data_IF_725145169813
#
_entry.id   IF_725145169813
#
_cell.length_a   1.000
_cell.length_b   1.000
_cell.length_c   1.000
_cell.angle_alpha   90.00
_cell.angle_beta   90.00
_cell.angle_gamma   90.00
#
_symmetry.space_group_name_H-M   'P 1'
#
loop_
_entity.id
_entity.type
_entity.pdbx_description
1 polymer ?
#
# COMPACT_ATOMS: atom_id res chain seq x y z
N UNK A 1 -19.93 -0.52 -1.58
CA UNK A 1 -18.37 -1.25 -1.32
C UNK A 1 -18.07 -2.87 -1.13
N UNK A 2 -18.86 -3.85 -0.35
CA UNK A 2 -19.02 -5.14 -0.75
C UNK A 2 -19.45 -5.64 -1.93
N UNK A 3 -20.61 -5.15 -2.60
CA UNK A 3 -21.19 -5.53 -3.62
C UNK A 3 -19.81 -5.49 -5.28
N UNK A 4 -19.28 -4.42 -4.38
CA UNK A 4 -18.45 -4.19 -5.65
C UNK A 4 -17.19 -5.04 -5.57
N UNK A 5 -16.85 -5.22 -4.41
CA UNK A 5 -15.77 -6.22 -4.68
C UNK A 5 -16.10 -7.68 -4.72
N UNK A 6 -17.29 -8.11 -4.53
CA UNK A 6 -18.13 -9.25 -4.86
C UNK A 6 -18.09 -9.21 -6.22
N UNK A 7 -18.74 -8.69 -6.84
CA UNK A 7 -18.39 -8.55 -8.46
C UNK A 7 -17.59 -8.35 -9.14
N UNK A 8 -16.34 -7.58 -8.61
CA UNK A 8 -15.17 -8.00 -8.95
C UNK A 8 -14.43 -9.12 -8.84
N UNK A 9 -14.42 -9.84 -7.50
CA UNK A 9 -14.15 -11.14 -7.07
C UNK A 9 -14.41 -12.30 -8.01
N UNK A 10 -16.21 -12.10 -8.18
CA UNK A 10 -17.01 -13.12 -9.18
C UNK A 10 -15.74 -12.88 -10.68
N UNK A 11 -16.21 -11.57 -11.17
CA UNK A 11 -15.34 -11.56 -12.76
C UNK A 11 -13.90 -12.32 -12.50
N UNK A 12 -13.14 -12.36 -11.26
CA UNK A 12 -11.91 -12.47 -11.71
C UNK A 12 -12.07 -14.04 -11.21
N UNK A 13 -12.69 -14.53 -10.43
CA UNK A 13 -12.70 -16.04 -10.59
C UNK A 13 -13.18 -16.91 -11.60
N UNK A 14 -14.19 -16.40 -12.29
CA UNK A 14 -14.99 -16.80 -13.63
C UNK A 14 -13.31 -16.36 -14.73
N UNK A 15 -12.65 -16.35 -14.95
CA UNK A 15 -11.45 -15.30 -15.65
C UNK A 15 -9.99 -16.16 -15.06
N UNK A 16 -9.97 -16.34 -13.56
CA UNK A 16 -8.67 -17.28 -13.37
C UNK A 16 -8.59 -18.43 -13.61
N UNK A 17 -7.22 -18.59 -13.90
CA UNK A 17 -6.76 -19.80 -14.62
C UNK A 17 -6.64 -20.58 -13.00
N UNK A 18 -6.53 -19.95 -12.04
CA UNK A 18 -6.78 -20.85 -10.36
C UNK A 18 -7.15 -21.39 -10.30
N UNK A 19 -8.17 -22.57 -9.84
CA UNK A 19 -8.96 -23.07 -8.64
C UNK A 19 -9.15 -22.09 -7.15
N UNK A 20 -8.49 -21.40 -7.16
CA UNK A 20 -8.85 -20.19 -6.30
C UNK A 20 -9.26 -18.95 -6.62
N UNK A 21 -9.15 -18.64 -7.67
CA UNK A 21 -9.96 -16.97 -8.67
C UNK A 21 -8.77 -16.20 -7.96
N UNK A 22 -7.10 -16.40 -7.81
CA UNK A 22 -6.14 -15.79 -7.86
C UNK A 22 -5.78 -15.43 -9.08
N UNK A 23 -4.05 -14.75 -9.17
CA UNK A 23 -3.13 -14.58 -9.79
C UNK A 23 -2.60 -15.82 -9.04
N UNK A 24 -1.43 -16.53 -9.94
CA UNK A 24 -0.72 -17.29 -9.96
C UNK A 24 0.16 -17.03 -8.55
N UNK A 25 0.80 -15.53 -9.30
CA UNK A 25 1.71 -14.57 -8.23
C UNK A 25 1.08 -14.86 -7.11
N UNK A 26 -0.02 -14.34 -6.41
CA UNK A 26 -0.28 -13.95 -5.12
C UNK A 26 -0.40 -15.05 -4.81
N UNK A 27 -0.69 -16.36 -5.19
CA UNK A 27 -0.82 -17.46 -4.60
C UNK A 27 0.19 -17.72 -3.73
N UNK A 28 1.34 -17.56 -4.44
CA UNK A 28 3.04 -17.87 -4.08
C UNK A 28 3.36 -17.52 -2.76
N UNK A 29 2.89 -15.87 -2.55
CA UNK A 29 3.35 -15.36 -1.21
C UNK A 29 2.71 -16.12 -0.23
N UNK A 30 1.51 -17.26 -0.39
CA UNK A 30 1.29 -17.81 0.56
C UNK A 30 1.64 -19.32 1.05
N UNK A 31 2.29 -19.66 -0.31
CA UNK A 31 3.12 -20.64 0.03
C UNK A 31 4.83 -20.65 0.37
N UNK A 32 5.47 -19.20 -0.10
CA UNK A 32 6.91 -19.27 0.41
C UNK A 32 6.78 -18.42 1.71
N UNK A 33 7.52 -19.90 3.18
CA UNK A 33 7.16 -19.39 4.36
C UNK A 33 8.67 -19.64 5.40
N UNK A 34 8.63 -19.43 6.56
CA UNK A 34 10.31 -18.90 7.25
C UNK A 34 10.94 -20.64 7.79
N UNK A 35 9.22 -21.48 7.61
CA UNK A 35 10.11 -23.05 8.37
C UNK A 35 10.60 -23.73 6.89
N UNK A 36 9.93 -23.81 5.91
CA UNK A 36 10.37 -24.82 4.82
C UNK A 36 11.48 -24.22 3.78
N UNK A 37 11.54 -22.64 3.65
CA UNK A 37 12.19 -21.77 3.08
C UNK A 37 13.47 -20.82 3.18
N UNK A 38 13.49 -21.38 5.19
CA UNK A 38 14.58 -20.50 5.86
C UNK A 38 14.02 -18.31 6.03
N UNK A 39 14.56 -18.00 6.30
CA UNK A 39 14.49 -16.24 6.31
C UNK A 39 14.47 -15.72 5.06
N UNK A 40 13.25 -15.60 4.27
CA UNK A 40 13.54 -15.02 2.76
C UNK A 40 12.12 -13.95 2.90
N UNK A 41 12.70 -12.92 2.34
CA UNK A 41 11.62 -11.59 2.35
C UNK A 41 10.11 -12.12 1.90
N UNK A 42 8.81 -10.91 2.64
CA UNK A 42 7.80 -11.34 2.02
C UNK A 42 7.31 -12.62 3.00
N UNK A 43 8.04 -13.59 3.51
CA UNK A 43 7.66 -14.79 3.72
C UNK A 43 6.81 -15.13 5.01
N UNK A 44 6.77 -14.21 6.03
CA UNK A 44 5.73 -13.85 7.25
C UNK A 44 4.07 -14.08 6.74
N UNK A 45 3.56 -13.70 6.01
CA UNK A 45 2.00 -14.22 5.53
C UNK A 45 1.68 -16.02 5.10
N UNK A 46 2.63 -16.27 4.53
CA UNK A 46 3.11 -17.99 4.66
C UNK A 46 3.52 -18.47 5.49
N UNK A 47 4.09 -18.11 6.35
CA UNK A 47 4.53 -18.54 7.76
C UNK A 47 3.46 -18.40 9.23
N UNK A 48 2.59 -17.98 8.46
CA UNK A 48 1.23 -17.77 9.22
C UNK A 48 0.19 -19.13 8.85
N UNK A 49 0.33 -18.92 7.32
CA UNK A 49 -0.81 -19.81 6.41
C UNK A 49 0.12 -21.70 6.79
N UNK A 50 1.12 -21.83 7.32
CA UNK A 50 1.37 -22.94 7.16
C UNK A 50 1.40 -23.89 8.03
N UNK A 51 1.10 -23.24 9.33
CA UNK A 51 0.07 -24.49 10.55
C UNK A 51 -1.13 -24.68 10.40
N UNK A 52 -1.73 -23.85 9.20
CA UNK A 52 -3.39 -24.57 8.81
C UNK A 52 -2.77 -25.74 7.82
N UNK A 53 -4.05 -26.78 8.17
CA UNK A 53 -3.59 -28.02 7.41
C UNK A 53 -3.99 -28.15 6.21
N UNK A 54 -2.99 -28.49 5.08
CA UNK A 54 -3.47 -28.31 3.23
C UNK A 54 -4.55 -28.47 3.31
N UNK A 55 -5.22 -29.43 3.41
CA UNK A 55 -6.45 -29.24 3.33
C UNK A 55 -7.26 -28.47 3.00
N UNK A 56 -7.24 -27.53 4.23
CA UNK A 56 -8.10 -26.71 4.26
C UNK A 56 -7.15 -24.80 4.18
N UNK A 57 -6.31 -25.21 3.80
CA UNK A 57 -5.02 -23.64 3.19
C UNK A 57 -6.38 -23.10 2.32
N UNK A 58 -6.26 -23.22 1.23
CA UNK A 58 -6.46 -22.62 0.34
C UNK A 58 -8.04 -21.66 0.88
N UNK A 59 -9.05 -22.42 1.86
CA UNK A 59 -9.86 -21.84 2.41
C UNK A 59 -9.74 -20.58 2.98
N UNK A 60 -8.51 -21.45 4.29
CA UNK A 60 -8.33 -20.19 5.08
C UNK A 60 -7.60 -19.16 4.15
N UNK A 61 -6.96 -18.69 2.96
CA UNK A 61 -6.36 -17.83 2.45
C UNK A 61 -7.56 -17.14 1.95
N UNK A 62 -9.07 -17.52 1.52
CA UNK A 62 -9.88 -17.13 0.74
C UNK A 62 -10.40 -16.34 1.81
N UNK A 63 -10.72 -17.22 3.33
CA UNK A 63 -11.04 -16.41 4.10
C UNK A 63 -10.90 -15.08 4.66
N UNK A 64 -9.34 -15.32 4.63
CA UNK A 64 -8.47 -13.90 4.89
C UNK A 64 -8.55 -13.12 4.12
N UNK A 65 -8.56 -13.18 2.78
CA UNK A 65 -8.88 -12.24 1.86
C UNK A 65 -10.03 -11.42 2.24
N UNK A 66 -11.42 -12.20 2.22
CA UNK A 66 -12.26 -11.59 2.55
C UNK A 66 -12.38 -10.80 3.96
N UNK A 67 -11.53 -11.21 4.62
CA UNK A 67 -11.26 -10.66 6.32
C UNK A 67 -10.80 -9.23 6.18
N UNK A 68 -9.54 -9.28 5.41
CA UNK A 68 -9.15 -8.12 4.72
C UNK A 68 -10.05 -6.94 4.01
N UNK A 69 -10.76 -7.15 3.35
CA UNK A 69 -11.74 -6.00 2.76
C UNK A 69 -12.56 -6.10 3.46
N UNK A 70 -13.51 -6.68 4.28
CA UNK A 70 -14.26 -6.37 5.17
C UNK A 70 -13.51 -5.61 6.18
N UNK A 71 -12.58 -5.43 6.81
CA UNK A 71 -11.70 -4.73 7.89
C UNK A 71 -11.39 -3.09 7.19
N UNK A 72 -10.95 -3.22 5.46
CA UNK A 72 -10.69 -1.78 5.28
C UNK A 72 -11.99 -1.35 5.00
N UNK A 73 -13.08 -2.26 4.71
CA UNK A 73 -14.46 -1.43 4.54
C UNK A 73 -15.37 -1.01 5.82
N UNK A 74 -14.19 -1.39 6.40
CA UNK A 74 -15.16 -0.86 8.36
C UNK A 74 -14.25 0.00 8.33
N UNK A 75 -13.13 0.21 8.09
CA UNK A 75 -12.17 1.57 8.30
C UNK A 75 -12.95 2.88 7.64
N UNK A 76 -12.93 2.47 6.58
CA UNK A 76 -13.63 3.26 5.64
C UNK A 76 -14.80 3.98 6.33
N UNK A 77 -15.84 3.43 6.47
CA UNK A 77 -16.87 3.45 7.23
C UNK A 77 -16.65 3.82 8.50
N UNK A 78 -15.85 3.89 9.01
CA UNK A 78 -15.74 4.59 10.83
C UNK A 78 -15.06 6.22 10.15
N UNK A 79 -14.14 6.16 9.29
CA UNK A 79 -13.63 7.27 8.86
C UNK A 79 -14.48 8.20 8.33
N UNK A 80 -15.40 7.90 7.34
CA UNK A 80 -16.74 8.88 6.93
C UNK A 80 -17.56 9.04 7.76
N UNK A 81 -17.79 7.95 8.84
CA UNK A 81 -18.76 8.49 9.91
C UNK A 81 -18.33 9.58 11.05
N UNK A 82 -17.00 9.63 10.74
CA UNK A 82 -16.06 10.52 11.91
C UNK A 82 -16.18 11.74 10.98
N UNK A 83 -16.24 12.00 9.84
CA UNK A 83 -15.79 13.02 9.14
C UNK A 83 -17.38 13.84 8.96
N UNK A 84 -18.50 13.22 8.68
CA UNK A 84 -19.54 13.85 9.14
C UNK A 84 -19.69 15.05 9.97
N UNK A 85 -19.02 14.80 11.16
CA UNK A 85 -19.42 15.87 12.47
C UNK A 85 -18.18 16.55 12.10
N UNK A 86 -17.54 16.27 11.11
CA UNK A 86 -16.71 17.56 10.87
C UNK A 86 -16.52 18.57 9.17
N UNK A 87 -17.23 18.14 8.33
CA UNK A 87 -17.11 18.83 6.87
C UNK A 87 -18.65 18.46 7.19
N UNK A 88 -19.00 19.90 5.66
CA UNK A 88 -20.10 20.59 5.28
C UNK A 88 -20.60 18.42 4.67
N UNK A 89 -21.76 18.21 4.68
CA UNK A 89 -22.67 17.22 3.46
C UNK A 89 -21.95 16.66 2.26
N UNK A 90 -21.42 18.06 1.16
CA UNK A 90 -21.03 17.75 -0.14
C UNK A 90 -19.55 17.54 -0.19
N UNK A 91 -19.06 18.05 0.82
CA UNK A 91 -17.59 17.62 1.11
C UNK A 91 -17.35 16.38 1.77
N UNK A 92 -18.00 15.67 2.51
CA UNK A 92 -18.07 14.60 2.91
C UNK A 92 -18.14 13.07 1.98
N UNK A 93 -19.56 14.20 1.45
CA UNK A 93 -20.03 13.00 0.15
C UNK A 93 -19.16 13.07 -0.95
N UNK A 94 -17.81 13.96 -1.34
CA UNK A 94 -17.07 13.58 -2.28
C UNK A 94 -15.83 13.02 -1.52
N UNK A 95 -15.84 13.20 -0.85
CA UNK A 95 -14.33 12.48 0.12
C UNK A 95 -14.94 10.78 0.22
N UNK A 96 -16.20 10.42 0.65
CA UNK A 96 -16.66 9.15 0.81
C UNK A 96 -16.67 8.76 -0.90
N UNK A 97 -17.11 9.60 -1.95
CA UNK A 97 -16.98 9.02 -3.16
C UNK A 97 -15.13 8.41 -3.64
N UNK A 98 -14.50 9.77 -3.53
CA UNK A 98 -12.82 9.09 -3.28
C UNK A 98 -12.60 8.16 -2.41
N UNK A 99 -12.94 7.96 -1.30
CA UNK A 99 -12.31 6.70 -0.58
C UNK A 99 -12.65 5.50 -1.53
N UNK A 100 -14.23 5.61 -1.97
CA UNK A 100 -14.54 4.37 -2.45
C UNK A 100 -14.50 3.65 -4.22
N UNK A 101 -13.79 4.61 -4.82
CA UNK A 101 -13.62 4.76 -5.69
C UNK A 101 -11.86 4.61 -6.37
N UNK A 102 -10.93 4.82 -5.24
CA UNK A 102 -9.99 5.00 -4.86
C UNK A 102 -9.00 4.12 -5.43
N UNK A 103 -8.11 3.92 -6.32
CA UNK A 103 -7.50 2.37 -6.92
C UNK A 103 -7.15 1.52 -6.38
N UNK A 104 -6.99 2.00 -4.77
CA UNK A 104 -6.12 1.01 -3.85
C UNK A 104 -7.08 0.46 -3.11
N UNK A 105 -8.60 0.76 -3.36
CA UNK A 105 -9.58 0.34 -2.37
C UNK A 105 -10.14 -0.50 -2.83
N UNK A 106 -12.06 -0.66 -3.18
CA UNK A 106 -12.61 -1.96 -2.97
C UNK A 106 -12.90 -2.01 -4.90
N UNK A 107 -12.25 -1.07 -5.92
CA UNK A 107 -12.38 -1.32 -7.34
C UNK A 107 -11.06 -2.51 -7.36
N UNK A 108 -9.81 -2.36 -7.26
CA UNK A 108 -9.03 -3.19 -7.33
C UNK A 108 -8.85 -4.46 -6.09
N UNK A 109 -9.60 -4.80 -5.15
CA UNK A 109 -9.64 -5.59 -4.55
C UNK A 109 -10.15 -6.75 -5.26
N UNK A 110 -11.16 -6.32 -6.15
CA UNK A 110 -11.95 -7.78 -6.78
C UNK A 110 -10.67 -8.55 -8.19
N UNK A 111 -10.05 -7.21 -8.16
CA UNK A 111 -8.81 -7.87 -9.14
C UNK A 111 -7.63 -8.61 -9.01
N UNK A 112 -7.33 -8.04 -8.02
CA UNK A 112 -6.22 -8.57 -7.53
C UNK A 112 -6.26 -8.72 -5.42
N UNK A 113 -7.21 -10.05 -5.20
CA UNK A 113 -7.38 -10.30 -4.41
C UNK A 113 -6.66 -10.76 -3.54
N UNK A 114 -6.39 -10.44 -2.26
CA UNK A 114 -5.62 -10.96 -0.95
C UNK A 114 -4.14 -10.74 -1.35
N UNK A 115 -4.09 -9.75 -2.22
CA UNK A 115 -2.39 -8.98 -2.19
C UNK A 115 -2.19 -8.74 -0.54
N UNK A 116 -0.90 -8.56 -0.87
CA UNK A 116 -0.23 -8.42 1.06
C UNK A 116 -0.73 -6.83 1.11
N UNK A 117 -0.09 -5.73 0.20
CA UNK A 117 -1.31 -4.54 0.12
C UNK A 117 -2.15 -4.07 1.47
N UNK A 118 -3.24 -5.19 0.96
CA UNK A 118 -4.06 -4.36 1.69
C UNK A 118 -4.10 -4.82 2.81
N UNK A 119 -3.13 -5.83 3.24
CA UNK A 119 -3.02 -6.22 4.85
C UNK A 119 -2.11 -5.12 5.61
N UNK A 120 -1.37 -4.37 4.34
CA UNK A 120 -0.09 -3.56 4.93
C UNK A 120 -1.14 -2.21 5.07
N UNK A 121 -1.80 -1.46 4.59
CA UNK A 121 -2.65 -0.63 4.17
C UNK A 121 -3.40 -1.12 5.55
N UNK A 122 -4.50 -2.14 6.50
CA UNK A 122 -4.74 -2.30 7.36
C UNK A 122 -3.59 -1.39 8.42
N UNK A 123 -2.45 -2.30 8.51
CA UNK A 123 -1.53 -1.64 9.26
C UNK A 123 -0.63 -0.80 9.51
N UNK A 124 -1.02 0.64 8.54
CA UNK A 124 -0.60 1.89 8.53
C UNK A 124 -1.96 2.54 9.41
N UNK A 125 -3.65 2.02 8.90
CA UNK A 125 -4.33 2.30 9.48
C UNK A 125 -4.53 2.35 11.47
N UNK A 126 -3.85 1.56 11.34
CA UNK A 126 -3.65 0.88 12.87
C UNK A 126 -2.41 1.42 12.94
N UNK A 127 -1.08 1.75 12.52
CA UNK A 127 0.03 2.36 13.28
C UNK A 127 -0.44 3.99 13.13
N UNK A 128 -1.06 4.57 12.77
CA UNK A 128 -1.99 6.06 12.74
C UNK A 128 -2.39 6.11 14.02
N UNK A 129 -3.09 5.25 14.33
CA UNK A 129 -3.86 4.99 16.03
C UNK A 129 -3.47 5.03 16.35
N UNK A 130 -2.26 4.18 16.42
CA UNK A 130 -1.06 3.74 17.35
C UNK A 130 0.11 5.23 17.74
N UNK A 131 0.29 5.58 16.48
CA UNK A 131 0.52 7.24 16.70
C UNK A 131 -0.21 7.78 17.74
N UNK A 132 -1.43 8.22 17.41
CA UNK A 132 -2.39 8.91 18.15
C UNK A 132 -2.30 9.28 19.55
N UNK A 133 -2.42 7.89 19.79
CA UNK A 133 -2.11 7.52 21.09
C UNK A 133 -0.99 7.03 21.99
N UNK A 134 0.03 7.31 21.12
CA UNK A 134 1.77 7.45 21.69
C UNK A 134 2.10 6.55 21.98
N UNK A 135 1.52 4.98 21.38
CA UNK A 135 1.83 4.27 21.53
C UNK A 135 3.45 3.36 21.07
N UNK A 136 3.97 4.37 21.15
CA UNK A 136 5.49 3.90 20.40
C UNK A 136 6.16 1.84 20.35
N UNK A 137 6.05 1.28 21.10
CA UNK A 137 6.71 0.21 20.95
C UNK A 137 5.25 -0.93 20.47
N UNK A 138 4.18 -0.79 20.54
CA UNK A 138 3.29 -1.41 19.83
C UNK A 138 3.57 -1.21 18.44
N UNK A 139 4.15 0.46 17.93
CA UNK A 139 3.97 0.80 16.24
C UNK A 139 5.16 0.08 16.22
N UNK A 140 6.52 -0.29 16.65
CA UNK A 140 7.55 -1.29 16.51
C UNK A 140 6.95 -2.41 15.86
N UNK A 141 6.31 -2.97 16.60
CA UNK A 141 5.81 -4.36 16.14
C UNK A 141 4.78 -4.40 14.96
N UNK A 142 4.41 -3.35 14.95
CA UNK A 142 3.31 -2.99 13.80
C UNK A 142 4.40 -3.11 12.69
N UNK A 143 5.42 -1.82 12.58
CA UNK A 143 6.35 -1.65 11.36
C UNK A 143 6.99 -2.88 11.45
N UNK A 144 7.74 -3.66 11.79
CA UNK A 144 8.85 -4.48 11.92
C UNK A 144 7.51 -5.64 11.09
N UNK A 145 6.00 -5.94 11.50
CA UNK A 145 5.68 -6.49 10.92
C UNK A 145 5.10 -6.44 9.74
N UNK A 146 4.82 -4.80 8.82
CA UNK A 146 4.64 -4.67 7.55
C UNK A 146 5.45 -4.70 7.35
N UNK A 147 6.47 -4.77 7.23
CA UNK A 147 8.24 -4.81 6.64
C UNK A 147 8.11 -6.45 6.25
N UNK A 148 7.87 -6.68 7.32
CA UNK A 148 7.90 -8.97 7.14
C UNK A 148 6.88 -9.06 6.15
N UNK A 149 5.77 -8.81 6.18
CA UNK A 149 4.92 -8.49 4.81
C UNK A 149 5.16 -8.43 3.73
N UNK A 150 6.00 -6.89 3.49
CA UNK A 150 6.20 -6.24 2.59
C UNK A 150 6.96 -5.45 2.73
N UNK A 151 8.25 -5.45 2.57
CA UNK A 151 9.29 -4.27 2.55
C UNK A 151 9.39 -2.67 1.89
N UNK A 152 8.01 -2.94 0.91
CA UNK A 152 7.75 -1.37 0.15
C UNK A 152 6.70 -1.08 1.11
N UNK A 153 6.24 -1.25 2.52
CA UNK A 153 5.98 -0.48 3.92
C UNK A 153 6.57 0.28 4.20
N UNK A 154 7.74 0.16 3.55
CA UNK A 154 8.76 1.62 4.12
C UNK A 154 8.75 2.32 3.85
N UNK A 155 7.90 2.80 2.87
CA UNK A 155 7.97 4.19 1.60
C UNK A 155 6.47 3.93 2.30
N UNK A 156 5.39 3.80 1.82
CA UNK A 156 3.94 4.18 2.02
C UNK A 156 3.49 3.55 3.51
N UNK A 157 3.95 3.27 4.22
CA UNK A 157 3.61 2.33 5.52
C UNK A 157 4.59 3.95 6.71
N UNK A 158 5.73 3.20 6.91
CA UNK A 158 6.13 3.80 8.13
C UNK A 158 6.79 5.27 7.50
N UNK A 159 7.29 5.59 6.63
CA UNK A 159 7.51 6.93 6.67
C UNK A 159 6.28 7.94 6.68
N UNK A 160 5.24 7.57 6.12
CA UNK A 160 4.15 8.90 5.93
C UNK A 160 3.54 8.43 8.12
N UNK A 161 3.51 7.70 8.47
CA UNK A 161 3.41 7.11 10.10
C UNK A 161 4.43 8.03 10.88
N UNK A 162 6.01 7.82 10.46
CA UNK A 162 6.86 8.59 11.45
C UNK A 162 7.07 10.39 11.04
N UNK A 163 6.42 10.78 9.88
CA UNK A 163 5.66 12.17 9.27
C UNK A 163 4.64 12.52 10.31
N UNK A 164 3.56 12.02 10.56
CA UNK A 164 2.82 12.29 11.37
C UNK A 164 2.71 11.92 12.89
N UNK A 165 4.14 10.88 13.12
CA UNK A 165 4.43 11.12 14.62
C UNK A 165 5.34 12.10 14.88
N UNK A 166 6.16 12.76 13.80
CA UNK A 166 6.87 13.75 14.30
C UNK A 166 6.01 15.25 14.42
N UNK A 167 4.80 15.47 13.29
CA UNK A 167 4.23 16.54 13.20
C UNK A 167 3.65 17.10 14.56
N UNK A 168 2.63 15.58 15.22
CA UNK A 168 2.28 15.78 16.82
C UNK A 168 3.38 15.58 17.73
N UNK A 169 4.22 15.01 17.33
CA UNK A 169 4.89 14.85 18.85
C UNK A 169 6.13 16.10 19.05
N UNK A 170 6.77 17.04 18.01
CA UNK A 170 7.38 17.79 18.24
C UNK A 170 7.03 18.70 18.95
N UNK A 171 6.18 19.52 19.71
CA UNK A 171 5.46 20.48 20.41
C UNK A 171 5.60 19.88 21.81
N UNK A 172 5.75 18.34 21.85
CA UNK A 172 5.76 17.60 23.40
C UNK A 172 7.02 17.63 24.13
N UNK A 173 7.27 17.51 25.19
CA UNK A 173 8.51 17.17 25.85
C UNK A 173 9.19 15.92 25.32
N UNK A 174 10.42 16.14 25.13
CA UNK A 174 11.59 15.35 24.27
C UNK A 174 11.36 14.08 24.49
N UNK A 175 11.45 13.59 25.48
CA UNK A 175 11.54 12.21 26.17
C UNK A 175 10.06 11.71 26.12
N UNK A 176 9.16 12.12 25.66
CA UNK A 176 8.08 11.30 25.15
C UNK A 176 7.77 11.52 23.36
N UNK A 177 8.20 12.37 22.68
CA UNK A 177 8.55 12.03 21.40
C UNK A 177 9.88 11.66 20.92
N UNK A 178 10.63 11.62 21.39
CA UNK A 178 11.85 10.09 21.57
C UNK A 178 11.02 9.04 21.65
N UNK A 179 10.55 8.66 22.63
CA UNK A 179 9.46 7.63 22.57
C UNK A 179 9.14 6.38 21.81
N UNK A 180 7.94 7.88 21.05
CA UNK A 180 6.87 6.93 20.17
C UNK A 180 7.93 7.43 18.82
N UNK A 181 9.37 7.95 18.57
CA UNK A 181 9.73 7.50 17.23
C UNK A 181 11.02 6.97 17.44
N UNK A 182 11.52 6.51 18.55
CA UNK A 182 12.84 5.79 18.76
C UNK A 182 12.63 4.91 18.20
N UNK A 183 12.03 4.10 18.90
CA UNK A 183 11.48 2.60 18.48
C UNK A 183 11.54 1.83 17.36
N UNK A 184 10.02 2.63 16.52
CA UNK A 184 9.80 2.14 15.69
C UNK A 184 10.96 2.52 14.52
N UNK A 185 11.96 3.01 14.99
CA UNK A 185 12.73 3.75 14.09
C UNK A 185 13.83 2.09 13.97
N UNK A 186 14.26 2.04 15.23
CA UNK A 186 15.02 1.29 16.00
C UNK A 186 14.66 -0.48 14.99
N UNK A 187 13.19 -0.32 14.99
CA UNK A 187 12.75 -1.71 14.73
C UNK A 187 12.33 -1.84 13.31
N UNK A 188 12.49 -1.01 12.65
CA UNK A 188 12.31 -0.72 10.98
C UNK A 188 14.09 -0.90 10.49
N UNK A 189 14.86 -0.58 11.04
CA UNK A 189 16.89 -0.52 10.55
C UNK A 189 16.72 -1.73 11.16
N UNK A 190 16.56 -2.47 11.83
CA UNK A 190 17.09 -3.59 12.40
C UNK A 190 16.49 -4.95 11.22
N UNK A 191 14.88 -4.72 11.35
CA UNK A 191 14.35 -5.24 10.26
C UNK A 191 14.84 -5.35 8.72
N UNK A 192 14.74 -4.57 8.31
CA UNK A 192 15.65 -4.01 6.98
C UNK A 192 16.82 -4.95 6.78
N UNK A 193 17.71 -4.61 7.89
CA UNK A 193 19.19 -4.79 7.58
C UNK A 193 18.97 -6.52 7.95
N UNK A 194 17.83 -6.99 9.08
CA UNK A 194 18.02 -8.69 8.44
C UNK A 194 17.35 -8.80 7.04
N UNK A 195 16.20 -8.23 6.25
CA UNK A 195 16.08 -8.32 5.07
C UNK A 195 16.82 -8.56 4.18
N UNK A 196 17.79 -6.93 4.40
CA UNK A 196 18.80 -7.07 3.22
C UNK A 196 20.13 -8.25 3.63
N UNK A 197 20.20 -8.61 4.15
CA UNK A 197 21.35 -9.72 4.64
C UNK A 197 21.15 -11.05 4.48
N UNK A 198 19.79 -11.37 4.90
CA UNK A 198 19.27 -12.18 5.01
C UNK A 198 18.10 -12.91 4.34
N UNK A 199 17.37 -11.71 3.91
CA UNK A 199 15.89 -11.90 3.15
C UNK A 199 15.80 -12.79 1.67
N UNK A 200 17.32 -13.03 1.50
CA UNK A 200 16.87 -14.11 -0.25
C UNK A 200 16.72 -15.52 0.24
N UNK A 201 16.08 -16.47 -0.72
CA UNK A 201 16.47 -17.62 -1.08
C UNK A 201 17.79 -18.06 -1.73
N UNK A 202 18.42 -18.59 -0.36
CA UNK A 202 19.96 -19.20 -1.29
C UNK A 202 19.97 -20.32 -1.73
N UNK A 203 19.40 -21.67 -1.33
CA UNK A 203 19.74 -22.97 -2.22
C UNK A 203 19.53 -22.92 -3.51
N UNK A 204 18.54 -21.63 -4.23
CA UNK A 204 18.87 -21.29 -5.63
C UNK A 204 17.43 -21.45 -6.62
N UNK A 205 17.32 -20.80 -7.82
CA UNK A 205 15.92 -20.95 -8.16
C UNK A 205 15.47 -22.26 -9.07
N UNK A 206 16.47 -23.83 -8.96
CA UNK A 206 15.75 -24.95 -8.97
C UNK A 206 15.46 -25.40 -8.16
N UNK A 207 16.18 -25.52 -6.95
CA UNK A 207 15.67 -25.60 -5.12
C UNK A 207 14.27 -25.35 -5.15
N UNK A 208 13.96 -24.02 -5.39
CA UNK A 208 12.71 -23.10 -4.92
C UNK A 208 11.62 -23.85 -6.31
N UNK A 209 11.87 -24.05 -7.17
CA UNK A 209 10.86 -24.37 -8.31
C UNK A 209 10.89 -25.76 -7.73
N UNK A 210 11.44 -26.42 -7.57
CA UNK A 210 11.14 -28.16 -6.96
C UNK A 210 10.29 -28.17 -5.47
N UNK A 211 10.57 -27.35 -4.73
CA UNK A 211 10.09 -27.46 -3.60
C UNK A 211 8.45 -26.81 -3.22
N UNK A 212 8.22 -25.76 -4.64
CA UNK A 212 6.73 -25.57 -5.15
C UNK A 212 6.18 -26.38 -5.82
N UNK A 213 6.63 -27.44 -6.48
CA UNK A 213 6.35 -28.50 -7.42
C UNK A 213 5.39 -28.38 -8.31
N UNK A 214 4.08 -28.85 -8.35
CA UNK A 214 2.92 -28.60 -9.24
C UNK A 214 2.49 -27.26 -9.10
N UNK A 215 2.83 -26.65 -7.35
CA UNK A 215 2.04 -25.04 -6.99
C UNK A 215 2.26 -24.21 -8.34
N UNK A 216 3.21 -24.01 -8.91
CA UNK A 216 3.71 -23.31 -10.02
C UNK A 216 3.46 -23.52 -11.35
N UNK A 217 2.86 -22.94 -11.93
CA UNK A 217 2.19 -22.85 -13.58
C UNK A 217 3.32 -22.26 -14.22
N UNK A 218 3.75 -22.84 -15.18
CA UNK A 218 4.92 -22.47 -16.31
C UNK A 218 4.87 -21.05 -16.61
N UNK A 219 4.10 -20.07 -16.48
CA UNK A 219 3.99 -18.69 -17.05
C UNK A 219 4.69 -17.41 -15.05
N UNK A 220 4.90 -18.16 -14.23
CA UNK A 220 5.25 -17.39 -12.96
C UNK A 220 6.61 -17.58 -12.86
N UNK A 221 7.60 -18.47 -13.56
CA UNK A 221 9.01 -18.33 -13.31
C UNK A 221 9.40 -17.29 -13.15
N UNK A 222 9.01 -16.09 -13.94
CA UNK A 222 9.48 -14.42 -13.78
C UNK A 222 9.29 -14.14 -11.84
N UNK A 223 8.15 -14.95 -11.71
CA UNK A 223 7.23 -14.09 -10.11
C UNK A 223 8.75 -14.52 -8.66
N UNK A 224 9.05 -15.85 -8.97
CA UNK A 224 10.06 -16.44 -8.36
C UNK A 224 11.37 -15.28 -8.43
N UNK A 225 12.26 -14.24 -9.35
CA UNK A 225 13.02 -13.43 -9.03
C UNK A 225 12.46 -12.72 -7.94
N UNK A 226 11.31 -12.42 -7.84
CA UNK A 226 10.99 -11.60 -6.07
C UNK A 226 11.43 -12.12 -4.75
N UNK A 227 11.55 -13.83 -4.50
CA UNK A 227 12.21 -14.20 -3.53
C UNK A 227 14.30 -14.56 -3.70
N UNK A 228 14.65 -14.69 -5.18
CA UNK A 228 15.60 -15.25 -5.46
C UNK A 228 17.01 -13.59 -5.63
N UNK A 229 16.32 -12.44 -5.92
CA UNK A 229 17.17 -11.15 -6.16
C UNK A 229 17.30 -10.82 -5.29
N UNK A 230 19.18 -9.87 -5.04
CA UNK A 230 19.01 -9.36 -3.25
C UNK A 230 18.03 -7.61 -4.14
N UNK A 231 18.01 -7.18 -2.40
CA UNK A 231 17.52 -5.65 -3.05
C UNK A 231 18.03 -4.69 -4.07
N UNK A 232 19.14 -5.06 -3.91
CA UNK A 232 20.53 -3.87 -4.63
C UNK A 232 20.21 -4.62 -5.92
N UNK A 233 19.86 -5.71 -6.51
CA UNK A 233 19.81 -6.03 -8.22
C UNK A 233 18.52 -5.23 -8.09
N UNK A 234 17.71 -4.64 -7.49
CA UNK A 234 16.42 -4.43 -8.08
C UNK A 234 16.21 -3.00 -9.22
N UNK A 235 17.27 -2.62 -8.71
CA UNK A 235 17.39 -0.98 -9.90
C UNK A 235 17.67 -0.98 -11.34
N UNK A 236 18.92 -2.18 -11.23
CA UNK A 236 19.16 -2.42 -12.77
C UNK A 236 18.24 -3.31 -13.58
N UNK A 237 17.45 -3.89 -12.95
CA UNK A 237 16.33 -4.70 -13.31
C UNK A 237 15.21 -3.55 -13.74
N UNK A 238 15.29 -2.60 -12.96
CA UNK A 238 14.29 -1.70 -13.34
C UNK A 238 14.70 -0.83 -14.41
N UNK A 239 16.06 -0.05 -14.66
CA UNK A 239 16.73 0.15 -15.84
C UNK A 239 16.69 -0.69 -17.06
N UNK A 240 16.65 -1.82 -17.05
CA UNK A 240 16.73 -2.89 -18.08
C UNK A 240 15.41 -2.98 -18.81
N UNK A 241 14.56 -2.50 -17.91
CA UNK A 241 12.97 -3.05 -18.44
C UNK A 241 12.81 -2.01 -19.15
N UNK A 242 12.93 -0.81 -18.14
CA UNK A 242 12.48 0.60 -19.21
C UNK A 242 13.25 0.94 -20.41
N UNK A 243 14.50 0.03 -20.54
CA UNK A 243 15.33 0.65 -21.75
C UNK A 243 14.56 -0.88 -22.63
N UNK A 244 13.78 -1.65 -22.34
CA UNK A 244 12.84 -2.02 -23.80
C UNK A 244 11.31 -1.25 -23.17
N UNK A 245 11.46 -0.40 -23.16
CA UNK A 245 10.13 0.28 -24.00
C UNK A 245 8.99 0.00 -23.38
N UNK A 246 8.99 -0.24 -21.69
CA UNK A 246 8.10 -1.21 -20.87
C UNK A 246 7.34 0.67 -20.80
N UNK A 247 7.61 2.22 -21.11
CA UNK A 247 6.70 3.12 -20.87
C UNK A 247 7.48 4.32 -22.11
N UNK A 248 7.31 4.99 -22.83
CA UNK A 248 7.31 6.01 -23.43
C UNK A 248 7.40 6.99 -22.38
N UNK A 249 8.36 8.07 -23.20
CA UNK A 249 8.51 9.82 -22.37
C UNK A 249 7.24 10.13 -21.86
N UNK A 250 6.00 10.07 -22.86
CA UNK A 250 4.90 11.09 -22.29
C UNK A 250 4.06 10.15 -21.14
N UNK A 251 4.19 8.47 -20.95
CA UNK A 251 3.82 8.14 -20.00
C UNK A 251 4.38 8.38 -18.33
N UNK A 252 6.03 8.99 -18.91
CA UNK A 252 6.21 9.11 -17.80
C UNK A 252 6.27 10.15 -17.39
N UNK A 253 6.05 11.32 -18.13
CA UNK A 253 5.72 12.69 -18.04
C UNK A 253 4.62 13.08 -17.11
N UNK A 254 3.54 11.37 -17.56
CA UNK A 254 2.32 11.92 -17.08
C UNK A 254 1.88 11.45 -15.68
N UNK A 255 2.95 10.46 -15.64
CA UNK A 255 2.93 9.95 -13.76
C UNK A 255 3.89 11.21 -13.27
N UNK A 256 4.38 11.61 -13.32
CA UNK A 256 5.60 12.59 -12.83
C UNK A 256 4.84 13.85 -12.48
N UNK A 257 4.10 14.32 -13.83
CA UNK A 257 3.31 15.16 -13.60
C UNK A 257 1.60 15.06 -12.58
N UNK A 258 1.47 14.09 -12.57
CA UNK A 258 0.13 13.51 -11.52
C UNK A 258 0.97 13.67 -10.05
N UNK A 259 2.10 12.59 -10.14
CA UNK A 259 2.57 12.87 -8.59
C UNK A 259 2.74 14.28 -8.10
N UNK A 260 3.44 15.00 -8.98
CA UNK A 260 4.07 16.27 -8.34
C UNK A 260 2.44 17.50 -8.50
N UNK A 261 1.06 17.04 -9.07
CA UNK A 261 0.00 18.06 -8.91
C UNK A 261 -0.61 17.22 -7.83
N UNK A 262 -0.17 15.97 -7.30
CA UNK A 262 -1.29 15.85 -5.86
C UNK A 262 -0.36 16.30 -4.85
N UNK A 263 0.93 16.47 -4.71
CA UNK A 263 1.48 17.13 -4.01
C UNK A 263 1.36 18.63 -3.70
N UNK A 264 1.56 19.21 -5.13
CA UNK A 264 1.58 20.87 -5.23
C UNK A 264 -0.61 21.50 -4.79
N UNK A 265 -1.23 20.26 -5.30
CA UNK A 265 -2.32 20.33 -4.67
C UNK A 265 -2.39 20.35 -3.01
N UNK A 266 -1.61 18.79 -2.38
CA UNK A 266 -1.64 19.62 -0.74
C UNK A 266 -1.40 20.27 -0.35
N UNK A 267 0.25 20.63 -0.88
CA UNK A 267 0.31 22.24 -0.51
C UNK A 267 -0.19 23.45 -0.77
N UNK A 268 -0.71 23.46 -1.92
CA UNK A 268 -1.78 24.89 -2.18
C UNK A 268 -3.00 24.83 -0.97
N UNK A 269 -3.29 23.40 -0.63
CA UNK A 269 -4.53 23.53 0.35
C UNK A 269 -3.77 23.71 1.74
N UNK A 270 -2.95 23.44 2.29
CA UNK A 270 -2.15 23.97 3.56
C UNK A 270 -1.98 25.58 3.41
N UNK A 271 -1.48 26.17 2.67
CA UNK A 271 -1.66 27.35 2.46
C UNK A 271 -2.81 28.57 2.19
N UNK A 272 -3.69 27.92 1.50
CA UNK A 272 -5.33 28.16 1.40
C UNK A 272 -5.54 28.38 2.87
N UNK A 273 -5.07 27.51 4.06
CA UNK A 273 -5.72 27.73 4.97
C UNK A 273 -5.06 28.59 5.99
N UNK A 274 -3.87 29.09 5.52
CA UNK A 274 -3.06 29.74 6.62
C UNK A 274 -1.86 29.56 7.28
N UNK A 275 -2.12 27.60 6.61
CA UNK A 275 -0.82 27.00 7.30
C UNK A 275 0.14 26.59 6.54
N UNK A 276 1.38 26.32 7.00
CA UNK A 276 2.59 26.17 6.22
C UNK A 276 2.64 24.38 5.88
N UNK A 277 3.02 23.87 4.97
CA UNK A 277 2.91 22.45 4.58
C UNK A 277 3.91 21.82 5.72
N UNK A 278 3.19 20.75 6.43
CA UNK A 278 4.26 20.17 7.68
C UNK A 278 4.86 18.74 6.10
N UNK A 279 5.87 17.69 7.68
CA UNK A 279 6.00 16.53 6.94
C UNK A 279 5.37 15.85 6.59
N UNK A 280 4.09 15.68 7.16
CA UNK A 280 3.05 14.91 7.07
C UNK A 280 2.38 14.89 5.39
N UNK A 281 2.20 16.39 5.29
CA UNK A 281 1.30 16.96 3.75
C UNK A 281 2.37 16.21 2.59
N UNK A 282 3.30 16.45 2.58
CA UNK A 282 4.59 15.95 1.51
C UNK A 282 4.67 14.50 1.73
N UNK A 283 4.29 13.74 2.70
CA UNK A 283 4.76 12.17 2.70
C UNK A 283 4.27 11.26 2.10
N UNK A 284 3.16 11.43 0.79
CA UNK A 284 2.58 10.65 -0.32
C UNK A 284 4.15 10.75 -1.54
N UNK A 285 4.86 11.51 -1.27
CA UNK A 285 6.11 11.73 -2.17
C UNK A 285 7.59 10.19 -1.75
N UNK A 286 7.10 10.01 -0.21
CA UNK A 286 8.00 8.96 -0.05
C UNK A 286 7.62 7.25 -0.56
N UNK A 287 6.72 7.72 -1.38
CA UNK A 287 6.38 6.08 -2.49
C UNK A 287 7.61 6.79 -3.54
N UNK A 288 7.65 7.19 -3.97
CA UNK A 288 8.72 7.75 -5.35
C UNK A 288 9.93 6.78 -5.61
N UNK A 289 10.52 6.64 -4.13
CA UNK A 289 11.89 5.47 -4.47
C UNK A 289 11.32 4.33 -5.02
N UNK A 290 10.15 3.82 -5.08
CA UNK A 290 9.48 2.59 -5.34
C UNK A 290 9.43 2.36 -6.93
N UNK A 291 9.24 3.23 -7.77
CA UNK A 291 9.81 3.40 -9.05
C UNK A 291 11.08 3.42 -9.46
N UNK A 292 11.89 3.31 -8.61
CA UNK A 292 13.61 2.98 -8.76
C UNK A 292 13.38 1.22 -8.33
N UNK A 293 12.94 1.06 -7.52
CA UNK A 293 12.74 -0.33 -7.41
C UNK A 293 11.93 -1.67 -7.88
N UNK A 294 10.68 -0.95 -8.41
CA UNK A 294 10.05 -2.44 -8.77
C UNK A 294 8.63 -1.93 -9.94
N UNK A 295 8.43 -2.73 -10.59
CA UNK A 295 8.11 -1.72 -12.20
C UNK A 295 6.46 -1.56 -11.92
N UNK A 296 6.11 -1.93 -10.79
CA UNK A 296 4.46 -1.57 -10.92
C UNK A 296 3.77 -0.44 -10.65
N UNK A 297 4.01 0.82 -11.67
CA UNK A 297 3.78 2.13 -11.53
C UNK A 297 2.43 2.45 -10.95
N UNK A 298 1.80 1.73 -11.84
CA UNK A 298 0.14 1.57 -11.87
C UNK A 298 -0.21 1.80 -9.99
N UNK A 299 0.80 0.39 -9.58
CA UNK A 299 -0.02 0.52 -7.87
C UNK A 299 1.19 1.51 -7.44
N UNK A 300 1.84 2.61 -7.55
CA UNK A 300 2.49 3.21 -7.16
C UNK A 300 1.81 4.42 -6.66
N UNK A 301 1.14 5.04 -8.21
CA UNK A 301 0.61 5.89 -7.92
C UNK A 301 -0.89 5.99 -7.57
N UNK A 302 -1.31 4.71 -7.19
CA UNK A 302 -2.67 4.45 -6.45
C UNK A 302 -1.80 4.65 -4.86
N UNK A 303 -1.06 4.14 -4.68
CA UNK A 303 -0.88 4.20 -3.33
C UNK A 303 -0.43 5.99 -2.96
N UNK A 304 0.60 6.51 -3.56
CA UNK A 304 0.17 7.88 -3.56
C UNK A 304 -1.11 8.73 -3.36
N UNK A 305 -2.00 8.26 -4.04
CA UNK A 305 -3.46 8.80 -4.01
C UNK A 305 -4.18 8.39 -2.61
N UNK A 306 -4.04 7.08 -2.01
CA UNK A 306 -4.56 6.96 -0.45
C UNK A 306 -4.04 7.81 0.39
N UNK A 307 -2.37 7.40 0.21
CA UNK A 307 -1.41 8.36 1.16
C UNK A 307 -2.37 9.96 1.06
N UNK A 308 -2.23 10.35 -0.02
CA UNK A 308 -3.11 11.76 0.09
C UNK A 308 -4.35 11.89 0.55
N UNK A 309 -5.22 10.97 0.48
CA UNK A 309 -6.30 11.05 0.82
C UNK A 309 -6.57 10.72 2.39
N UNK A 310 -5.05 9.77 3.13
CA UNK A 310 -5.03 9.76 4.22
C UNK A 310 -4.45 10.78 5.30
N UNK A 311 -3.59 11.56 4.27
CA UNK A 311 -3.20 13.38 4.45
C UNK A 311 -4.37 13.83 4.93
N UNK A 312 -5.04 14.01 4.03
CA UNK A 312 -6.64 14.99 4.02
C UNK A 312 -7.51 14.46 5.35
N UNK A 313 -7.56 13.42 5.07
CA UNK A 313 -8.47 12.71 6.13
C UNK A 313 -8.22 12.78 7.48
N UNK A 314 -6.68 12.65 7.61
CA UNK A 314 -6.52 12.99 9.03
C UNK A 314 -6.25 14.39 9.86
N UNK A 315 -6.04 15.24 8.70
CA UNK A 315 -5.54 16.83 9.14
C UNK A 315 -7.18 17.10 9.48
N UNK A 316 -7.78 16.71 8.72
CA UNK A 316 -9.61 17.11 9.22
C UNK A 316 -10.17 16.69 10.34
N UNK A 317 -9.63 15.38 10.31
CA UNK A 317 -10.00 14.73 11.74
C UNK A 317 -9.50 15.08 13.19
N UNK A 318 -8.34 15.83 12.88
CA UNK A 318 -7.39 16.98 14.04
C UNK A 318 -8.02 18.35 14.23
N UNK A 319 -9.05 18.52 13.43
CA UNK A 319 -9.56 19.65 13.23
C UNK A 319 -8.56 20.98 12.77
N UNK A 320 -7.68 20.30 11.52
CA UNK A 320 -6.60 21.19 11.24
C UNK A 320 -7.31 21.87 10.21
N UNK A 321 -8.23 22.13 9.75
CA UNK A 321 -9.01 22.75 8.88
C UNK A 321 -10.41 23.30 9.61
N UNK A 322 -10.74 23.36 10.48
CA UNK A 322 -11.73 23.74 11.39
C UNK A 322 -11.80 25.43 11.24
N UNK A 323 -13.02 25.95 10.81
CA UNK A 323 -13.56 27.30 10.89
C UNK A 323 -12.68 27.80 9.97
N UNK A 324 -12.51 27.46 8.76
CA UNK A 324 -12.12 28.09 7.91
C UNK A 324 -13.43 27.78 6.26
N UNK A 325 -14.17 28.64 6.08
CA UNK A 325 -15.26 28.46 5.34
C UNK A 325 -14.92 28.44 3.96
N UNK A 326 -13.83 27.83 3.49
CA UNK A 326 -12.66 27.41 2.47
C UNK A 326 -13.12 26.13 1.69
N UNK A 327 -14.15 26.05 0.97
CA UNK A 327 -13.88 24.09 0.39
C UNK A 327 -12.65 24.41 -0.06
N UNK A 328 -12.81 22.84 0.44
CA UNK A 328 -11.30 22.33 0.38
C UNK A 328 -11.52 22.51 -1.92
N UNK A 329 -9.89 22.91 -1.87
CA UNK A 329 -10.84 23.50 -3.23
C UNK A 329 -10.70 22.21 -4.01
N UNK A 330 -11.76 22.63 -5.43
CA UNK A 330 -12.60 21.93 -6.01
C UNK A 330 -11.30 21.23 -7.21
N UNK A 331 -10.01 22.06 -7.41
CA UNK A 331 -8.97 21.36 -7.75
C UNK A 331 -8.78 20.42 -7.74
N UNK A 332 -8.17 20.44 -6.16
CA UNK A 332 -7.45 19.02 -5.64
C UNK A 332 -8.84 18.04 -5.44
N UNK A 333 -10.04 17.89 -5.65
CA UNK A 333 -10.86 16.99 -5.59
C UNK A 333 -10.63 16.48 -7.14
N UNK A 334 -10.49 17.09 -8.14
CA UNK A 334 -10.94 16.95 -9.55
C UNK A 334 -9.03 16.05 -10.10
N UNK A 335 -7.94 17.06 -8.92
CA UNK A 335 -6.79 16.01 -9.46
C UNK A 335 -7.10 14.63 -8.78
N UNK A 336 -7.96 14.65 -7.70
CA UNK A 336 -7.89 13.24 -6.92
C UNK A 336 -9.08 12.24 -7.90
N UNK A 337 -9.93 12.82 -8.41
CA UNK A 337 -10.49 12.20 -9.21
C UNK A 337 -9.87 11.87 -10.37
N UNK A 338 -9.21 12.64 -10.94
CA UNK A 338 -8.37 12.19 -12.05
C UNK A 338 -7.21 11.33 -12.24
N UNK A 339 -6.72 11.07 -10.49
CA UNK A 339 -5.99 9.44 -9.99
C UNK A 339 -6.69 8.55 -10.22
N UNK A 340 -8.04 8.47 -10.05
CA UNK A 340 -8.97 7.79 -9.57
C UNK A 340 -9.49 7.19 -10.86
N UNK A 341 -9.67 7.93 -11.58
CA UNK A 341 -10.48 7.50 -13.08
C UNK A 341 -9.16 7.14 -14.24
N UNK A 342 -8.03 8.15 -13.77
CA UNK A 342 -6.91 7.71 -14.78
C UNK A 342 -5.61 6.94 -14.11
N UNK A 343 -5.79 6.48 -12.63
CA UNK A 343 -5.66 5.33 -12.03
C UNK A 343 -6.05 3.95 -12.67
N UNK A 344 -5.21 3.21 -12.84
CA UNK A 344 -5.19 2.07 -13.02
C UNK A 344 -6.30 1.10 -12.65
N UNK A 345 -7.25 1.49 -13.71
CA UNK A 345 -8.28 0.18 -13.99
C UNK A 345 -7.50 -1.04 -14.68
N UNK A 346 -5.97 -1.39 -14.47
CA UNK A 346 -5.25 -2.62 -15.00
C UNK A 346 -4.11 -2.43 -14.39
N UNK A 347 -3.36 -3.55 -13.19
CA UNK A 347 -1.73 -3.45 -13.06
C UNK A 347 -0.70 -3.81 -14.39
N UNK A 348 -1.49 -3.81 -15.79
CA UNK A 348 -0.92 -3.56 -17.09
C UNK A 348 -1.20 -2.42 -18.08
N UNK A 349 -1.59 -1.95 -17.77
CA UNK A 349 -2.41 -0.71 -18.63
C UNK A 349 -2.62 0.45 -18.26
N UNK A 350 -1.96 1.90 -18.02
CA UNK A 350 -2.26 2.78 -16.83
C UNK A 350 -3.11 3.29 -17.06
N UNK A 351 -4.55 3.37 -18.49
CA UNK A 351 -5.25 4.30 -18.88
C UNK A 351 -6.49 2.70 -18.93
N UNK A 352 -7.59 3.37 -18.73
CA UNK A 352 -9.31 2.57 -18.61
C UNK A 352 -9.35 2.76 -20.43
N UNK A 353 -8.43 3.55 -21.17
CA UNK A 353 -9.13 3.97 -22.64
C UNK A 353 -8.05 3.55 -23.42
N UNK A 354 -6.83 2.55 -23.19
CA UNK A 354 -5.75 2.31 -23.95
C UNK A 354 -6.53 0.87 -25.08
N UNK A 355 -7.47 1.34 -25.70
CA UNK A 355 -7.95 0.26 -26.85
C UNK A 355 -6.95 -0.58 -27.85
N UNK A 356 -5.60 -0.41 -27.22
CA UNK A 356 -4.28 -0.90 -28.11
C UNK A 356 -4.39 -2.55 -28.09
#
# INVERSE_FOLDING_TARGET
MLALVAAGFAVQTTQSASAIGFSTFNALHFEINYLDHGFVRRALVGTVFQVVPDAWRTVAIIGFGWALVVALALVVVWLLHALRARLPRDQCWLLAVLWIAAPFTFLNFGYDFARLDQLNLLLLALSLCLVYRGHGLALALISATGLLIHEAYLFYGLAPVLAYAWVRYRAVPSSTSARVLFWPLVAALATLSAIAFAGRYEAGRSSLVQSLGSRLGDPNHNALNVWLRSGMDNPEYVIGRLGHGLFGTPELLAIGGLVLGIVAALIGISFAHGRRPDVFVVSPLAVIPLFFFGIDYARWLGLIAILALTVVTTQVLEGRFAGLGVACPRVFYLLLVGVVLLGPLGSVHLLPLWLG
#
